data_IF_690360106464
#
_entry.id   IF_690360106464
#
_cell.length_a   1.000
_cell.length_b   1.000
_cell.length_c   1.000
_cell.angle_alpha   90.00
_cell.angle_beta   90.00
_cell.angle_gamma   90.00
#
_symmetry.space_group_name_H-M   'P 1'
#
loop_
_entity.id
_entity.type
_entity.pdbx_description
1 polymer ?
#
# COMPACT_ATOMS: atom_id res chain seq x y z
N UNK A 1 18.85 -21.43 -14.96
CA UNK A 1 19.29 -20.63 -13.78
C UNK A 1 17.81 -21.05 -13.11
N UNK A 2 17.43 -21.78 -12.36
CA UNK A 2 16.29 -22.11 -11.39
C UNK A 2 15.76 -20.94 -10.64
N UNK A 3 16.28 -20.14 -10.30
CA UNK A 3 15.45 -18.97 -9.72
C UNK A 3 14.33 -18.29 -10.48
N UNK A 4 15.06 -18.28 -12.18
CA UNK A 4 14.35 -16.97 -12.87
C UNK A 4 12.72 -18.50 -13.58
N UNK A 5 12.89 -19.46 -13.55
CA UNK A 5 11.99 -20.31 -14.06
C UNK A 5 10.97 -20.26 -13.11
N UNK A 6 11.68 -20.71 -11.67
CA UNK A 6 10.98 -20.51 -10.09
C UNK A 6 10.14 -19.70 -10.17
N UNK A 7 10.17 -18.41 -10.74
CA UNK A 7 9.29 -16.79 -10.21
C UNK A 7 8.75 -16.85 -11.51
N UNK A 8 8.74 -17.21 -12.50
CA UNK A 8 8.03 -17.49 -13.49
C UNK A 8 7.19 -18.23 -13.97
N UNK A 9 7.35 -19.50 -12.72
CA UNK A 9 6.05 -20.27 -12.63
C UNK A 9 4.92 -19.58 -11.50
N UNK A 10 5.17 -18.81 -10.49
CA UNK A 10 4.34 -18.41 -9.31
C UNK A 10 2.93 -17.83 -9.58
N UNK A 11 1.73 -18.60 -9.61
CA UNK A 11 0.58 -18.02 -9.34
C UNK A 11 -0.27 -17.14 -8.65
N UNK A 12 0.68 -17.33 -7.63
CA UNK A 12 0.61 -16.38 -6.03
C UNK A 12 1.69 -14.99 -5.55
N UNK A 13 1.15 -14.13 -5.57
CA UNK A 13 2.48 -13.35 -4.99
C UNK A 13 2.01 -12.14 -3.48
N UNK A 14 2.51 -12.32 -2.95
CA UNK A 14 2.12 -11.65 -1.69
C UNK A 14 3.30 -10.51 -1.85
N UNK A 15 3.41 -9.30 -1.62
CA UNK A 15 4.14 -8.00 -1.39
C UNK A 15 3.62 -7.64 -0.18
N UNK A 16 4.79 -7.48 0.16
CA UNK A 16 4.51 -6.45 1.70
C UNK A 16 5.16 -4.98 1.52
N UNK A 17 4.63 -4.41 1.96
CA UNK A 17 4.82 -2.62 1.68
C UNK A 17 5.59 -1.67 2.67
N UNK A 18 6.30 -1.71 3.43
CA UNK A 18 6.35 -0.21 4.11
C UNK A 18 6.71 0.86 4.37
N UNK A 19 5.68 1.59 4.97
CA UNK A 19 5.32 2.68 5.17
C UNK A 19 6.50 3.81 4.78
N UNK A 20 7.77 3.53 4.54
CA UNK A 20 9.03 4.36 3.75
C UNK A 20 8.80 4.67 2.27
N UNK A 21 8.22 3.58 1.80
CA UNK A 21 7.76 3.28 0.61
C UNK A 21 6.64 4.14 -0.49
N UNK A 22 5.76 4.33 0.71
CA UNK A 22 4.69 4.88 -0.35
C UNK A 22 3.86 6.19 0.55
N UNK A 23 4.88 6.34 1.71
CA UNK A 23 4.39 8.01 2.06
C UNK A 23 5.69 8.80 2.08
N UNK A 24 5.16 10.11 1.96
CA UNK A 24 6.46 10.82 1.84
C UNK A 24 6.53 11.81 3.39
N UNK A 25 8.02 11.95 4.24
CA UNK A 25 7.89 12.21 5.05
C UNK A 25 7.25 13.55 5.64
N UNK A 26 6.12 13.51 6.72
CA UNK A 26 5.52 14.41 7.29
C UNK A 26 4.19 14.34 6.45
N UNK A 27 3.97 14.23 5.06
CA UNK A 27 2.58 14.42 4.18
C UNK A 27 1.91 12.98 4.40
N UNK A 28 2.65 11.61 4.90
CA UNK A 28 1.17 10.79 4.15
C UNK A 28 1.44 9.96 3.16
N UNK A 29 0.43 9.68 2.54
CA UNK A 29 0.71 8.58 1.16
C UNK A 29 1.46 9.42 0.18
N UNK A 30 2.00 8.98 -0.68
CA UNK A 30 2.22 9.55 -1.80
C UNK A 30 2.05 9.18 -3.44
N UNK A 31 1.18 9.86 -3.71
CA UNK A 31 0.60 9.40 -4.87
C UNK A 31 1.07 9.05 -5.79
N UNK A 32 2.59 9.90 -6.20
CA UNK A 32 3.05 8.97 -7.22
C UNK A 32 4.22 7.51 -6.72
N UNK A 33 4.12 7.49 -5.83
CA UNK A 33 4.76 6.15 -5.12
C UNK A 33 4.06 5.05 -4.88
N UNK A 34 2.62 5.29 -4.87
CA UNK A 34 1.53 4.25 -5.14
C UNK A 34 1.09 4.25 -6.61
N UNK A 35 1.11 5.08 -6.93
CA UNK A 35 0.94 5.19 -8.67
C UNK A 35 2.27 3.82 -9.13
N UNK A 36 3.02 4.33 -9.24
CA UNK A 36 4.22 3.11 -9.24
C UNK A 36 4.22 2.03 -9.27
N UNK A 37 3.51 1.93 -7.61
CA UNK A 37 3.41 0.82 -7.16
C UNK A 37 2.43 -0.24 -7.84
N UNK A 38 1.24 0.73 -8.07
CA UNK A 38 0.24 0.05 -8.90
C UNK A 38 0.45 -0.57 -10.47
N UNK A 39 0.92 0.28 -10.94
CA UNK A 39 1.87 0.00 -12.17
C UNK A 39 2.08 -1.58 -12.09
N UNK A 40 3.33 -1.73 -11.43
CA UNK A 40 4.05 -2.92 -11.32
C UNK A 40 3.01 -3.93 -11.12
N UNK A 41 2.32 -4.06 -10.18
CA UNK A 41 1.00 -4.89 -9.33
C UNK A 41 0.26 -4.89 -10.17
N UNK A 42 -0.41 -4.68 -11.08
CA UNK A 42 -1.55 -4.43 -12.75
C UNK A 42 -0.26 -5.72 -13.55
N UNK A 43 0.70 -4.89 -13.82
CA UNK A 43 1.79 -6.11 -14.98
C UNK A 43 1.92 -7.50 -14.47
N UNK A 44 2.22 -8.08 -12.70
CA UNK A 44 1.95 -8.94 -12.32
C UNK A 44 0.34 -9.85 -12.53
N UNK A 45 -0.26 -8.84 -12.73
CA UNK A 45 -2.05 -9.62 -12.29
C UNK A 45 -1.75 -9.74 -13.61
N UNK A 46 -1.59 -8.81 -14.78
CA UNK A 46 -1.84 -9.38 -16.46
C UNK A 46 -0.81 -10.45 -17.11
N UNK A 47 -0.34 -10.96 -16.22
CA UNK A 47 0.29 -12.15 -16.35
C UNK A 47 -0.36 -13.38 -15.65
N UNK A 48 -1.34 -13.56 -15.34
CA UNK A 48 -2.28 -14.22 -14.61
C UNK A 48 -2.12 -14.88 -13.57
N UNK A 49 -1.40 -14.00 -12.66
CA UNK A 49 -0.90 -14.29 -10.87
C UNK A 49 -2.04 -13.50 -9.94
N UNK A 50 -1.98 -14.16 -9.11
CA UNK A 50 -3.11 -13.72 -8.24
C UNK A 50 -2.19 -12.81 -7.13
N UNK A 51 -2.40 -11.84 -6.75
CA UNK A 51 -1.56 -10.62 -5.96
C UNK A 51 -2.47 -10.55 -4.82
N UNK A 52 -1.81 -10.55 -3.78
CA UNK A 52 -2.05 -9.73 -2.44
C UNK A 52 -0.74 -9.13 -2.10
N UNK A 53 -1.34 -7.80 -2.04
CA UNK A 53 -0.90 -6.65 -1.34
C UNK A 53 -0.74 -6.38 0.43
N UNK A 54 0.38 -6.22 0.94
CA UNK A 54 0.02 -6.44 2.45
C UNK A 54 1.24 -5.14 3.11
N UNK A 55 0.83 -3.55 3.15
CA UNK A 55 0.74 -2.70 2.85
C UNK A 55 0.82 -1.74 4.61
N UNK A 56 2.18 -1.22 5.03
CA UNK A 56 2.36 -0.43 6.32
C UNK A 56 1.63 0.75 6.11
N UNK A 57 1.51 1.62 6.77
CA UNK A 57 1.37 2.85 6.53
C UNK A 57 0.18 3.68 6.72
N UNK A 58 -0.77 2.96 7.28
CA UNK A 58 -2.01 3.67 8.24
C UNK A 58 -1.65 4.45 9.19
N UNK A 59 -1.38 4.05 10.25
CA UNK A 59 -0.78 4.83 11.23
C UNK A 59 -0.65 6.34 10.62
N UNK A 60 0.86 6.24 10.26
CA UNK A 60 1.37 7.48 9.30
C UNK A 60 0.31 8.35 8.49
N UNK A 61 -0.34 7.60 7.98
CA UNK A 61 -1.38 8.03 7.12
C UNK A 61 -2.69 8.71 8.42
N UNK A 62 -3.19 8.34 9.03
CA UNK A 62 -3.67 8.86 9.95
C UNK A 62 -2.95 10.51 10.86
N UNK A 63 -2.10 9.89 11.43
CA UNK A 63 -1.35 11.31 12.20
C UNK A 63 -0.94 12.13 10.95
N UNK A 64 -0.80 11.97 9.70
CA UNK A 64 -1.02 13.18 8.63
C UNK A 64 -2.59 14.05 8.55
N UNK A 65 -3.58 13.05 8.71
CA UNK A 65 -5.10 13.29 8.38
C UNK A 65 -5.61 13.97 9.98
N UNK A 66 -4.85 13.54 10.77
CA UNK A 66 -5.28 14.16 12.40
C UNK A 66 -4.06 15.39 12.63
N UNK A 67 -3.59 15.86 12.01
CA UNK A 67 -2.66 16.54 12.33
C UNK A 67 -1.46 16.22 13.57
N UNK A 68 -1.34 14.98 13.52
CA UNK A 68 -0.29 14.81 14.89
C UNK A 68 0.97 14.83 14.59
N UNK A 69 1.74 15.68 15.61
CA UNK A 69 3.08 15.87 15.40
C UNK A 69 3.89 14.85 15.40
N UNK A 70 3.63 14.21 16.41
CA UNK A 70 4.57 12.94 16.52
C UNK A 70 3.71 11.69 16.75
N UNK A 71 4.29 10.80 16.94
CA UNK A 71 3.71 8.94 16.68
C UNK A 71 3.25 9.16 17.70
N UNK A 72 1.89 8.60 18.12
CA UNK A 72 0.92 7.85 19.42
C UNK A 72 1.29 7.35 20.15
N UNK A 73 2.00 7.47 21.31
CA UNK A 73 2.29 6.51 22.50
C UNK A 73 1.20 5.38 23.19
N UNK A 74 -0.09 5.71 23.00
CA UNK A 74 -0.71 4.80 23.49
C UNK A 74 -1.47 3.69 22.58
N UNK A 75 -2.41 2.83 23.18
CA UNK A 75 -2.94 1.98 22.06
C UNK A 75 -3.94 2.47 21.36
N UNK A 76 -4.84 3.03 22.16
CA UNK A 76 -6.37 3.90 21.96
C UNK A 76 -5.48 4.89 20.79
N UNK A 77 -5.14 5.56 21.15
CA UNK A 77 -4.44 6.92 19.90
C UNK A 77 -4.08 6.22 18.58
N UNK A 78 -2.72 4.77 18.92
CA UNK A 78 -2.27 4.08 17.47
C UNK A 78 -3.62 3.81 16.38
N UNK A 79 -4.71 3.16 17.92
CA UNK A 79 -5.68 2.83 16.94
C UNK A 79 -6.80 3.18 16.52
N UNK A 80 -7.09 4.70 17.06
CA UNK A 80 -7.46 5.64 16.03
C UNK A 80 -6.98 6.40 14.74
N UNK A 81 -5.81 6.12 14.86
CA UNK A 81 -4.45 6.92 13.90
C UNK A 81 -5.03 6.11 12.16
N UNK A 82 -4.51 4.66 12.73
CA UNK A 82 -5.13 3.42 12.21
C UNK A 82 -6.64 3.18 11.72
N UNK A 83 -7.46 3.53 12.30
CA UNK A 83 -8.88 3.49 11.31
C UNK A 83 -8.53 4.64 10.43
N UNK A 84 -8.25 5.58 10.93
CA UNK A 84 -8.32 7.32 9.82
C UNK A 84 -7.65 6.92 8.85
N UNK A 85 -6.40 6.58 8.96
CA UNK A 85 -5.45 6.15 8.30
C UNK A 85 -5.50 5.42 6.87
N UNK A 86 -6.40 4.05 7.89
CA UNK A 86 -6.79 2.64 6.68
C UNK A 86 -7.55 3.27 5.65
N UNK A 87 -8.69 4.12 5.96
CA UNK A 87 -9.82 4.45 4.86
C UNK A 87 -9.11 5.37 3.91
N UNK A 88 -8.07 5.87 4.46
CA UNK A 88 -7.53 6.73 3.95
C UNK A 88 -6.40 6.22 2.69
N UNK A 89 -5.52 5.37 2.98
CA UNK A 89 -4.69 4.94 2.50
C UNK A 89 -5.30 3.64 1.37
N UNK A 90 -6.17 3.23 1.43
CA UNK A 90 -7.10 2.28 0.47
C UNK A 90 -7.79 3.26 -0.21
N UNK A 91 -8.67 4.65 -0.08
CA UNK A 91 -8.85 5.49 -1.30
C UNK A 91 -7.42 5.42 -2.03
N UNK A 92 -6.14 5.67 -1.89
CA UNK A 92 -5.13 5.81 -2.69
C UNK A 92 -5.06 4.68 -3.25
N UNK A 93 -4.68 3.59 -2.52
CA UNK A 93 -4.88 2.26 -3.47
C UNK A 93 -5.81 1.97 -4.73
N UNK A 94 -6.93 2.57 -4.47
CA UNK A 94 -8.31 2.14 -5.07
C UNK A 94 -8.23 3.13 -6.94
N UNK A 95 -8.23 4.51 -6.24
CA UNK A 95 -7.69 5.45 -7.47
C UNK A 95 -6.50 5.15 -8.29
N UNK A 96 -5.39 4.72 -7.38
CA UNK A 96 -4.46 4.22 -8.81
C UNK A 96 -4.60 2.98 -9.00
N UNK A 97 -5.02 2.22 -8.39
CA UNK A 97 -5.52 0.57 -9.37
C UNK A 97 -6.53 0.40 -10.41
N UNK A 98 -7.57 1.89 -10.37
CA UNK A 98 -8.45 2.13 -11.23
C UNK A 98 -8.01 2.83 -12.37
N UNK A 99 -6.87 2.98 -12.68
CA UNK A 99 -6.41 3.39 -13.40
C UNK A 99 -5.85 2.36 -14.85
N UNK A 100 -5.86 0.91 -13.94
CA UNK A 100 -5.41 0.00 -14.60
C UNK A 100 -6.52 -0.71 -15.01
N UNK A 101 -7.76 -0.99 -14.51
CA UNK A 101 -8.84 -2.04 -14.49
C UNK A 101 -8.97 -3.05 -13.47
N UNK A 102 -8.70 -2.39 -12.11
CA UNK A 102 -8.01 -3.40 -11.12
C UNK A 102 -9.15 -2.94 -10.25
N UNK A 103 -9.39 -3.90 -9.41
CA UNK A 103 -10.17 -3.52 -8.31
C UNK A 103 -9.79 -3.97 -6.87
N UNK A 104 -9.73 -3.28 -6.07
CA UNK A 104 -8.82 -3.38 -4.85
C UNK A 104 -9.83 -3.40 -3.59
N UNK A 105 -9.88 -4.79 -2.76
CA UNK A 105 -10.70 -4.93 -1.95
C UNK A 105 -10.01 -5.79 -0.50
#
# INVERSE_FOLDING_TARGET
MGGRRALSRIRRLVVKVGSGLITAPGQGPDGKRIAALAADLAAAVGERREVALVSSGAIVTGMARLGLPARPRSIPEKQAAAAVGQSALMWHYEQASKKHGLQVG
#
